data_IF_872242506028
#
_entry.id   IF_872242506028
#
_cell.length_a   1.000
_cell.length_b   1.000
_cell.length_c   1.000
_cell.angle_alpha   90.00
_cell.angle_beta   90.00
_cell.angle_gamma   90.00
#
_symmetry.space_group_name_H-M   'P 1'
#
loop_
_entity.id
_entity.type
_entity.pdbx_description
1 polymer ?
#
# COMPACT_ATOMS: atom_id res chain seq x y z
N UNK A 1 10.18 17.89 -6.30
CA UNK A 1 10.64 16.82 -6.82
C UNK A 1 11.48 16.05 -5.32
N UNK A 2 12.48 17.22 -4.68
CA UNK A 2 13.07 16.49 -3.48
C UNK A 2 12.11 16.16 -2.38
N UNK A 3 11.15 16.65 -2.00
CA UNK A 3 10.93 16.25 -1.05
C UNK A 3 9.73 15.14 -1.12
N UNK A 4 10.13 14.18 -2.64
CA UNK A 4 9.44 12.89 -2.62
C UNK A 4 10.39 12.39 -2.77
N UNK A 5 11.42 12.09 -2.83
CA UNK A 5 12.60 10.94 -3.68
C UNK A 5 14.11 10.94 -2.06
N UNK A 6 13.77 11.81 -1.11
CA UNK A 6 14.47 11.42 -0.06
C UNK A 6 16.11 11.88 -0.55
N UNK A 7 16.48 12.33 -1.52
CA UNK A 7 18.02 11.98 -1.84
C UNK A 7 18.44 10.76 -2.16
N UNK A 8 19.64 10.48 -2.48
CA UNK A 8 20.19 8.92 -2.75
C UNK A 8 20.68 8.52 -1.24
N UNK A 9 20.53 9.06 -0.04
CA UNK A 9 21.34 9.16 1.08
C UNK A 9 20.43 7.50 1.58
N UNK A 10 19.79 7.30 1.35
CA UNK A 10 18.44 6.15 1.82
C UNK A 10 18.94 4.75 1.39
N UNK A 11 19.86 4.97 0.03
CA UNK A 11 19.65 3.67 -1.17
C UNK A 11 21.11 3.54 -1.13
N UNK A 12 21.87 3.38 -0.28
CA UNK A 12 23.30 3.22 -0.03
C UNK A 12 23.56 1.78 0.34
N UNK A 13 22.75 1.10 -0.31
CA UNK A 13 23.14 -1.02 0.00
C UNK A 13 24.52 -1.19 -0.44
N UNK A 14 25.40 -1.27 0.17
CA UNK A 14 26.82 -2.05 -0.62
C UNK A 14 27.23 -3.00 -0.72
N UNK A 15 26.14 -3.71 -1.02
CA UNK A 15 26.64 -5.42 -1.02
C UNK A 15 25.84 -6.07 -2.35
N UNK A 16 26.54 -6.50 -3.37
CA UNK A 16 26.44 -7.21 -4.40
C UNK A 16 24.68 -6.72 -5.20
N UNK A 17 24.07 -7.35 -5.74
CA UNK A 17 23.06 -6.76 -6.24
C UNK A 17 21.78 -6.38 -5.88
N UNK A 18 22.32 -5.56 -4.56
CA UNK A 18 21.58 -4.23 -4.10
C UNK A 18 22.13 -2.98 -4.87
N UNK A 19 22.86 -2.91 -5.39
CA UNK A 19 23.60 -2.09 -5.88
C UNK A 19 22.46 -1.47 -7.07
N UNK A 20 21.98 -2.62 -7.94
CA UNK A 20 20.83 -2.84 -8.76
C UNK A 20 19.53 -2.27 -8.33
N UNK A 21 18.86 -2.15 -7.25
CA UNK A 21 18.25 -2.00 -6.40
C UNK A 21 18.22 -0.65 -6.13
N UNK A 22 18.89 0.11 -5.82
CA UNK A 22 19.23 1.29 -5.75
C UNK A 22 18.52 2.19 -6.72
N UNK A 23 18.61 1.81 -7.93
CA UNK A 23 17.90 3.10 -9.00
C UNK A 23 16.44 2.87 -8.68
N UNK A 24 16.25 1.64 -8.88
CA UNK A 24 14.57 1.34 -8.48
C UNK A 24 13.80 2.17 -7.01
N UNK A 25 14.44 1.85 -6.46
CA UNK A 25 13.76 2.33 -4.76
C UNK A 25 13.37 3.66 -5.09
N UNK A 26 14.65 4.68 -5.92
CA UNK A 26 13.88 6.03 -6.32
C UNK A 26 13.37 6.31 -6.93
N UNK A 27 12.47 5.50 -7.54
CA UNK A 27 11.58 6.04 -8.50
C UNK A 27 10.34 6.36 -7.80
N UNK A 28 9.84 5.41 -6.72
CA UNK A 28 8.44 5.82 -5.48
C UNK A 28 8.15 7.04 -5.67
N UNK A 29 8.92 7.47 -5.03
CA UNK A 29 8.75 9.24 -4.88
C UNK A 29 8.37 9.96 -6.40
N UNK A 30 8.67 9.76 -7.23
CA UNK A 30 8.79 10.26 -8.62
C UNK A 30 7.22 9.54 -8.82
N UNK A 31 6.93 8.37 -9.01
CA UNK A 31 5.70 7.67 -9.35
C UNK A 31 4.63 8.34 -8.55
N UNK A 32 4.51 8.63 -7.19
CA UNK A 32 3.55 9.06 -6.31
C UNK A 32 3.17 10.75 -6.47
N UNK A 33 4.25 11.62 -6.61
CA UNK A 33 4.38 12.77 -7.16
C UNK A 33 3.36 12.90 -8.32
N UNK A 34 3.78 11.90 -9.54
CA UNK A 34 3.01 11.61 -10.70
C UNK A 34 1.62 11.06 -10.72
N UNK A 35 0.91 10.39 -9.60
CA UNK A 35 -0.19 9.90 -9.53
C UNK A 35 -1.23 11.08 -8.99
N UNK A 36 -0.81 11.60 -7.79
CA UNK A 36 -1.34 12.90 -6.93
C UNK A 36 -1.17 14.24 -8.11
N UNK A 37 -0.74 14.18 -8.96
CA UNK A 37 -0.86 15.32 -9.76
C UNK A 37 -2.10 14.76 -11.01
N UNK A 38 -1.78 13.80 -11.34
CA UNK A 38 -2.99 13.02 -12.07
C UNK A 38 -4.44 13.13 -11.63
N UNK A 39 -4.31 12.56 -10.42
CA UNK A 39 -5.81 12.53 -10.11
C UNK A 39 -6.13 14.00 -9.74
N UNK A 40 -4.76 15.12 -9.35
CA UNK A 40 -5.69 16.59 -9.43
C UNK A 40 -5.88 17.30 -10.39
N UNK A 41 -5.27 16.43 -11.34
CA UNK A 41 -6.04 16.66 -12.81
C UNK A 41 -7.09 16.15 -12.96
N UNK A 42 -7.84 15.36 -12.62
CA UNK A 42 -9.18 14.99 -12.89
C UNK A 42 -9.26 13.12 -13.44
N UNK A 43 -7.62 12.60 -12.92
CA UNK A 43 -7.79 10.97 -13.21
C UNK A 43 -8.59 10.42 -12.00
N UNK A 44 -9.53 9.57 -12.25
CA UNK A 44 -10.19 8.86 -11.27
C UNK A 44 -9.53 7.71 -10.67
N UNK A 45 -8.77 6.85 -11.38
CA UNK A 45 -7.67 5.85 -10.47
C UNK A 45 -6.40 5.90 -11.21
N UNK A 46 -5.52 5.53 -10.33
CA UNK A 46 -4.12 5.81 -10.70
C UNK A 46 -3.08 4.35 -10.03
N UNK A 47 -2.89 3.33 -10.75
CA UNK A 47 -1.66 2.36 -10.11
C UNK A 47 -0.21 2.43 -10.03
N UNK A 48 0.18 2.40 -9.02
CA UNK A 48 2.07 2.67 -9.19
C UNK A 48 2.67 0.63 -8.83
N UNK A 49 2.68 0.20 -9.62
CA UNK A 49 3.66 -1.09 -9.74
C UNK A 49 5.34 -0.66 -9.23
N UNK A 50 5.11 -1.08 -7.55
CA UNK A 50 6.62 -0.51 -6.50
C UNK A 50 7.64 -2.46 -7.07
N UNK A 51 7.41 -2.82 -8.14
CA UNK A 51 7.45 -4.20 -8.30
C UNK A 51 9.11 -4.63 -7.94
N UNK A 52 9.66 -4.03 -7.98
CA UNK A 52 11.30 -4.03 -7.46
C UNK A 52 12.11 -5.56 -6.99
N UNK A 53 12.12 -6.20 -8.26
CA UNK A 53 12.19 -7.41 -8.31
C UNK A 53 13.33 -7.90 -7.33
N UNK A 54 13.05 -9.22 -6.74
CA UNK A 54 13.87 -9.70 -5.65
C UNK A 54 14.37 -8.82 -4.57
N UNK A 55 13.79 -7.32 -4.26
CA UNK A 55 13.73 -6.50 -3.36
C UNK A 55 12.90 -6.23 -1.54
N UNK A 56 11.24 -6.36 -2.66
CA UNK A 56 10.24 -6.66 -1.62
C UNK A 56 10.48 -8.21 -0.91
N UNK A 57 10.59 -9.27 -1.77
CA UNK A 57 10.76 -10.89 -1.38
C UNK A 57 12.36 -10.69 -0.38
N UNK A 58 12.25 -10.56 0.45
CA UNK A 58 13.40 -10.52 2.11
C UNK A 58 13.28 -11.89 2.28
N UNK A 59 13.23 -12.64 1.14
CA UNK A 59 14.07 -14.59 1.67
C UNK A 59 15.12 -14.90 2.21
N UNK A 60 16.66 -14.12 1.89
CA UNK A 60 18.13 -14.50 2.16
C UNK A 60 18.04 -15.70 1.40
N UNK A 61 17.44 -15.90 0.20
CA UNK A 61 17.98 -17.12 -0.17
C UNK A 61 19.33 -17.50 -1.71
N UNK A 62 20.01 -16.20 -1.58
CA UNK A 62 21.05 -15.67 -2.63
C UNK A 62 20.17 -14.75 -4.05
N UNK A 63 19.26 -14.90 -4.11
CA UNK A 63 18.75 -14.31 -5.41
C UNK A 63 17.85 -12.90 -4.83
N UNK A 64 17.07 -13.27 -3.29
CA UNK A 64 16.67 -11.85 -2.66
C UNK A 64 17.51 -11.59 -1.42
N UNK A 65 17.27 -10.34 -1.00
CA UNK A 65 17.83 -9.71 0.01
C UNK A 65 17.50 -9.83 0.98
N UNK A 66 18.21 -10.13 2.45
CA UNK A 66 17.61 -9.96 3.55
C UNK A 66 16.76 -9.08 4.27
N UNK A 67 15.98 -9.35 5.45
CA UNK A 67 15.31 -8.05 5.64
C UNK A 67 15.99 -6.98 6.31
N UNK A 68 17.18 -7.08 6.48
CA UNK A 68 17.85 -5.26 6.83
C UNK A 68 18.20 -4.71 5.40
N UNK A 69 18.84 -5.45 4.85
CA UNK A 69 19.39 -5.06 3.14
C UNK A 69 18.32 -4.45 2.46
N UNK A 70 16.92 -5.04 2.85
CA UNK A 70 15.72 -4.85 1.87
C UNK A 70 15.46 -4.00 2.34
N UNK A 71 14.84 -3.76 3.67
CA UNK A 71 14.30 -2.66 4.14
C UNK A 71 15.06 -1.22 3.97
N UNK A 72 16.72 -1.22 4.07
CA UNK A 72 17.18 -0.12 3.78
C UNK A 72 17.28 0.49 2.29
N UNK A 73 17.74 -0.44 1.09
CA UNK A 73 17.09 -0.50 -0.06
C UNK A 73 15.51 -0.24 -0.26
N UNK A 74 14.41 -0.41 0.16
CA UNK A 74 13.43 0.05 -0.33
C UNK A 74 12.44 0.64 0.88
N UNK A 75 12.64 0.65 1.93
CA UNK A 75 11.58 0.83 3.41
C UNK A 75 11.77 2.05 3.63
N UNK A 76 12.61 2.66 3.49
CA UNK A 76 13.23 4.30 3.53
C UNK A 76 12.67 4.53 2.73
N UNK A 77 12.85 4.52 1.43
CA UNK A 77 12.39 5.29 0.34
C UNK A 77 10.88 5.43 0.39
N UNK A 78 10.44 4.28 0.28
CA UNK A 78 8.90 4.16 0.60
C UNK A 78 7.90 4.79 1.75
N UNK A 79 8.66 4.38 2.46
CA UNK A 79 8.49 5.69 3.60
C UNK A 79 8.22 7.20 3.71
N UNK A 80 9.67 7.65 2.96
CA UNK A 80 9.62 9.05 2.80
C UNK A 80 8.61 9.29 1.93
N UNK A 81 8.49 8.47 0.36
CA UNK A 81 7.55 8.92 -0.05
C UNK A 81 6.12 8.83 -0.13
N UNK A 82 5.91 8.19 0.89
CA UNK A 82 4.50 7.87 1.24
C UNK A 82 4.24 8.98 2.18
N UNK A 83 4.92 9.60 3.29
CA UNK A 83 5.02 10.58 4.07
C UNK A 83 4.83 11.86 3.45
N UNK A 84 5.65 12.27 2.32
CA UNK A 84 5.60 12.66 1.60
C UNK A 84 4.39 13.21 0.74
N UNK A 85 3.95 12.46 -0.16
CA UNK A 85 2.80 12.63 -0.16
C UNK A 85 1.47 13.06 0.65
N UNK A 86 1.36 12.25 1.30
CA UNK A 86 0.51 12.84 2.53
C UNK A 86 0.50 14.26 3.28
N UNK A 87 1.67 14.81 3.30
CA UNK A 87 1.88 16.06 3.67
C UNK A 87 1.61 16.61 2.20
N UNK A 88 1.73 16.34 1.15
CA UNK A 88 1.55 17.14 0.38
C UNK A 88 0.02 17.25 -0.68
N UNK A 89 -0.93 16.63 0.35
CA UNK A 89 -1.98 16.03 -0.16
C UNK A 89 -2.64 17.00 1.11
N UNK A 90 -2.25 16.88 2.17
CA UNK A 90 -3.11 17.45 3.26
C UNK A 90 -2.70 19.19 2.96
N UNK A 91 -1.37 19.57 2.64
CA UNK A 91 -1.04 21.04 2.65
C UNK A 91 -2.39 21.75 1.00
N UNK A 92 -2.37 20.91 0.32
CA UNK A 92 -3.32 21.55 -0.86
C UNK A 92 -4.97 21.33 -0.74
N UNK A 93 -5.18 20.57 0.41
CA UNK A 93 -6.51 20.19 0.47
C UNK A 93 -7.23 19.16 0.13
N UNK A 94 -6.60 18.03 -0.42
CA UNK A 94 -6.72 17.43 -1.64
C UNK A 94 -6.78 15.39 -0.43
N UNK A 95 -6.61 15.77 0.98
CA UNK A 95 -6.66 14.50 2.19
C UNK A 95 -8.31 13.72 1.75
N UNK A 96 -9.38 14.41 1.65
CA UNK A 96 -10.61 14.01 1.25
C UNK A 96 -10.97 14.06 -0.18
N UNK A 97 -9.93 14.37 -1.00
CA UNK A 97 -10.36 13.94 -2.87
C UNK A 97 -9.60 12.65 -3.51
N UNK A 98 -8.38 12.54 -2.54
CA UNK A 98 -7.69 11.64 -3.49
C UNK A 98 -7.22 10.52 -2.01
N UNK A 99 -7.58 8.83 -2.13
CA UNK A 99 -7.10 7.92 -1.49
C UNK A 99 -6.21 7.16 -1.81
N UNK A 100 -5.40 6.81 -0.87
CA UNK A 100 -4.03 6.42 -1.13
C UNK A 100 -3.96 4.95 -0.40
N UNK A 101 -3.88 3.66 -1.30
CA UNK A 101 -3.68 2.36 -0.60
C UNK A 101 -2.46 1.88 -0.92
N UNK A 102 -1.89 1.15 0.27
CA UNK A 102 -0.85 0.54 -0.33
C UNK A 102 -0.75 -0.70 0.04
N UNK A 103 -0.56 -1.43 -0.43
CA UNK A 103 -0.76 -3.14 -0.60
C UNK A 103 0.39 -4.33 -1.44
N UNK A 104 0.41 -5.29 -0.75
CA UNK A 104 0.97 -6.25 -1.37
C UNK A 104 0.02 -7.42 -1.44
N UNK A 105 0.77 -8.58 -2.43
CA UNK A 105 0.10 -9.91 -2.77
C UNK A 105 -0.38 -10.58 -1.10
N UNK A 106 0.66 -10.72 -0.14
CA UNK A 106 0.79 -11.30 0.92
C UNK A 106 1.68 -10.52 1.90
N UNK A 107 1.06 -11.43 3.02
CA UNK A 107 2.07 -11.04 4.18
C UNK A 107 3.62 -11.62 4.17
N UNK A 108 4.35 -11.66 4.96
CA UNK A 108 5.53 -12.58 5.70
C UNK A 108 5.62 -13.09 6.81
N UNK A 109 6.38 -14.51 7.10
CA UNK A 109 6.43 -14.82 8.47
C UNK A 109 6.49 -14.38 9.65
N UNK A 110 6.10 -14.31 10.86
CA UNK A 110 6.66 -13.39 11.53
C UNK A 110 8.02 -13.67 12.33
N UNK A 111 8.33 -15.50 12.17
CA UNK A 111 9.55 -15.61 12.66
C UNK A 111 10.71 -15.25 11.28
N UNK A 112 11.58 -14.90 11.73
CA UNK A 112 12.94 -14.86 10.94
C UNK A 112 13.80 -15.68 10.22
N UNK A 113 13.93 -16.51 9.38
CA UNK A 113 14.94 -17.34 9.33
C UNK A 113 15.86 -17.37 9.13
N UNK A 114 16.77 -18.61 9.22
CA UNK A 114 18.22 -18.61 9.46
C UNK A 114 19.04 -17.60 8.88
N UNK A 115 18.79 -17.41 7.84
CA UNK A 115 19.85 -16.46 6.96
C UNK A 115 18.98 -14.96 7.19
N UNK A 116 18.27 -14.68 8.10
CA UNK A 116 17.44 -12.92 8.31
C UNK A 116 16.50 -12.74 7.08
N UNK A 117 16.29 -13.38 6.89
CA UNK A 117 14.52 -13.53 5.80
C UNK A 117 13.42 -13.65 6.52
N UNK A 118 12.53 -13.49 5.67
CA UNK A 118 11.40 -14.12 5.86
C UNK A 118 10.64 -14.28 4.43
N UNK A 119 10.64 -15.91 5.28
CA UNK A 119 9.09 -16.48 3.60
C UNK A 119 7.76 -15.93 3.78
N UNK A 120 7.31 -16.26 2.37
CA UNK A 120 5.75 -16.23 2.45
C UNK A 120 5.12 -16.33 3.13
N UNK A 121 3.67 -15.52 4.13
CA UNK A 121 2.49 -16.16 4.68
C UNK A 121 1.67 -15.31 4.84
N UNK A 122 0.62 -16.27 3.54
CA UNK A 122 -1.02 -15.27 3.21
C UNK A 122 -1.90 -15.39 4.08
N UNK A 123 -1.63 -15.81 5.14
CA UNK A 123 -2.80 -15.65 6.67
C UNK A 123 -2.94 -13.76 6.54
N UNK A 124 -1.87 -13.32 6.86
CA UNK A 124 -1.83 -12.03 7.15
C UNK A 124 -1.23 -11.35 6.47
N UNK A 125 -1.32 -10.08 6.32
CA UNK A 125 -1.07 -8.77 5.10
C UNK A 125 -1.33 -7.79 5.33
N UNK A 126 -0.31 -6.78 5.49
CA UNK A 126 -0.11 -5.00 5.80
C UNK A 126 -1.17 -4.51 4.95
N UNK A 127 -1.68 -3.56 5.34
CA UNK A 127 -2.67 -2.84 4.22
C UNK A 127 -2.03 -0.82 5.09
N UNK A 128 -2.05 -0.33 3.64
CA UNK A 128 -2.19 1.33 4.45
C UNK A 128 -3.55 1.85 3.78
N UNK A 129 -3.76 2.48 4.32
CA UNK A 129 -5.31 3.29 4.03
C UNK A 129 -4.58 5.01 4.25
N UNK A 130 -4.93 5.45 3.54
CA UNK A 130 -5.01 7.49 3.86
C UNK A 130 -5.79 8.24 2.93
N UNK A 131 -6.58 9.04 3.34
CA UNK A 131 -7.08 10.15 2.78
C UNK A 131 -8.53 9.75 2.20
N UNK A 132 -9.18 9.95 1.10
CA UNK A 132 -10.49 9.85 0.68
C UNK A 132 -11.76 9.89 1.55
N UNK A 133 -11.61 10.72 2.22
CA UNK A 133 -12.59 10.81 3.39
C UNK A 133 -12.35 9.72 4.86
N UNK A 134 -11.60 8.81 4.46
CA UNK A 134 -11.45 7.93 5.32
C UNK A 134 -10.96 8.34 6.74
N UNK A 135 -12.05 8.29 8.02
CA UNK A 135 -10.96 8.13 9.48
C UNK A 135 -9.66 7.71 9.63
N UNK A 136 -8.93 8.56 9.92
CA UNK A 136 -7.22 8.61 10.19
C UNK A 136 -7.03 8.19 11.64
N UNK A 137 -5.71 7.96 11.66
CA UNK A 137 -5.28 7.50 13.08
C UNK A 137 -5.60 6.16 13.68
N UNK A 138 -5.93 5.00 12.79
CA UNK A 138 -6.79 3.69 13.51
C UNK A 138 -5.68 2.94 13.19
N UNK A 139 -5.58 1.82 13.79
CA UNK A 139 -5.20 0.68 13.62
C UNK A 139 -6.11 -0.60 13.54
N UNK A 140 -6.33 -1.17 12.35
CA UNK A 140 -7.67 -2.14 12.81
C UNK A 140 -7.24 -3.48 12.22
N UNK A 141 -7.50 -4.41 12.60
CA UNK A 141 -7.28 -5.76 13.31
C UNK A 141 -6.13 -6.59 14.03
N UNK A 142 -6.07 -7.12 14.26
CA UNK A 142 -5.25 -7.26 15.34
C UNK A 142 -4.19 -9.13 15.13
N UNK A 143 -3.52 -9.73 15.29
CA UNK A 143 -2.73 -10.89 14.67
C UNK A 143 -2.74 -11.61 15.88
N UNK A 144 -2.96 -12.85 16.56
CA UNK A 144 -2.15 -13.41 17.77
C UNK A 144 -1.40 -13.01 18.13
N UNK A 145 -1.12 -13.62 19.57
CA UNK A 145 0.58 -13.35 19.88
C UNK A 145 1.67 -14.03 19.39
N UNK A 146 1.51 -14.69 18.59
CA UNK A 146 2.78 -15.62 17.60
C UNK A 146 3.12 -14.50 16.44
N UNK A 147 1.72 -13.37 16.06
CA UNK A 147 1.78 -12.57 14.71
C UNK A 147 1.38 -13.79 13.47
N UNK A 148 0.89 -14.84 13.59
CA UNK A 148 0.67 -16.05 12.64
C UNK A 148 -0.65 -15.64 11.76
N UNK A 149 -1.78 -15.84 12.66
CA UNK A 149 -2.83 -16.06 12.44
C UNK A 149 -3.68 -14.64 12.91
N UNK A 150 -4.89 -14.23 12.50
CA UNK A 150 -5.80 -13.61 12.96
C UNK A 150 -6.65 -13.61 14.36
N UNK A 151 -6.21 -12.44 15.36
CA UNK A 151 -7.56 -12.71 16.27
C UNK A 151 -8.40 -11.73 16.45
N UNK A 152 -8.71 -10.79 15.05
CA UNK A 152 -9.95 -9.89 15.35
C UNK A 152 -10.39 -10.21 13.70
N UNK A 153 -11.93 -9.78 13.53
CA UNK A 153 -12.60 -10.44 12.19
C UNK A 153 -11.25 -10.26 11.05
N UNK A 154 -11.46 -11.09 10.31
CA UNK A 154 -10.09 -10.76 8.85
C UNK A 154 -10.80 -10.14 7.98
N UNK A 155 -10.29 -9.53 7.45
CA UNK A 155 -11.03 -8.85 5.89
C UNK A 155 -10.32 -9.48 5.03
N UNK A 156 -10.44 -9.67 3.84
CA UNK A 156 -10.44 -10.25 2.58
C UNK A 156 -9.88 -8.89 1.10
N UNK A 157 -9.77 -9.08 0.31
CA UNK A 157 -9.73 -8.02 -0.63
C UNK A 157 -11.00 -8.01 -1.09
N UNK A 158 -12.42 -8.52 -0.71
CA UNK A 158 -13.27 -8.15 -1.31
C UNK A 158 -13.80 -6.78 -0.65
N UNK A 159 -13.75 -6.85 1.15
CA UNK A 159 -13.50 -5.82 1.79
C UNK A 159 -13.09 -4.57 1.27
N UNK A 160 -12.26 -4.58 0.78
CA UNK A 160 -10.99 -3.43 0.33
C UNK A 160 -11.37 -2.72 -0.58
N UNK A 161 -12.15 -4.05 -1.67
CA UNK A 161 -12.57 -3.32 -3.26
C UNK A 161 -13.78 -2.70 -2.73
N UNK A 162 -14.81 -3.32 -1.70
CA UNK A 162 -16.27 -2.44 -1.41
C UNK A 162 -15.74 -1.33 -0.30
N UNK A 163 -13.98 -1.10 0.25
CA UNK A 163 -14.11 0.10 0.68
C UNK A 163 -13.33 1.19 0.10
N UNK A 164 -12.73 0.39 -1.07
CA UNK A 164 -12.76 2.01 -1.84
C UNK A 164 -13.54 2.35 -2.93
N UNK A 165 -14.61 1.20 -3.44
CA UNK A 165 -15.49 1.96 -4.52
C UNK A 165 -16.30 2.69 -3.56
N UNK A 166 -16.76 2.54 -2.38
CA UNK A 166 -17.61 3.30 -0.92
C UNK A 166 -16.71 4.98 -1.26
N UNK A 167 -15.58 4.74 -0.94
CA UNK A 167 -14.95 6.21 -0.69
C UNK A 167 -14.96 6.97 -2.71
N UNK A 168 -15.47 5.92 -3.79
CA UNK A 168 -15.61 7.12 -4.90
C UNK A 168 -16.75 7.09 -5.34
N UNK A 169 -17.73 6.37 -4.70
CA UNK A 169 -19.75 6.18 -5.54
C UNK A 169 -20.13 5.72 -4.34
N UNK A 170 -21.25 6.63 -4.38
CA UNK A 170 -22.23 6.05 -3.58
C UNK A 170 -23.11 5.04 -4.00
N UNK A 171 -23.11 3.66 -3.33
CA UNK A 171 -23.91 2.57 -3.82
C UNK A 171 -25.35 2.71 -4.04
N UNK A 172 -25.82 3.72 -3.64
CA UNK A 172 -27.63 3.94 -3.47
C UNK A 172 -27.58 5.02 -4.60
N UNK A 173 -27.02 5.48 -5.35
CA UNK A 173 -27.02 6.45 -6.05
C UNK A 173 -26.07 5.50 -7.71
N UNK A 174 -25.92 4.60 -7.70
CA UNK A 174 -25.18 3.28 -8.58
C UNK A 174 -26.06 3.10 -9.14
N UNK A 175 -26.80 2.04 -7.61
CA UNK A 175 -27.99 0.77 -8.41
C UNK A 175 -29.37 2.40 -8.66
N UNK A 176 -29.41 3.44 -8.91
CA UNK A 176 -30.20 3.77 -9.80
C UNK A 176 -30.19 4.16 -11.30
N UNK A 177 -28.31 3.54 -11.72
CA UNK A 177 -27.95 4.23 -13.25
C UNK A 177 -28.49 2.58 -13.65
N UNK A 178 -29.04 2.97 -14.97
CA UNK A 178 -29.93 2.07 -15.75
C UNK A 178 -28.85 1.35 -16.61
N UNK A 179 -28.29 0.21 -16.52
CA UNK A 179 -27.11 -0.81 -17.67
C UNK A 179 -26.25 -0.68 -16.60
N UNK A 180 -25.95 -0.80 -15.63
CA UNK A 180 -24.53 -0.89 -14.86
C UNK A 180 -24.31 -2.10 -14.62
N UNK A 181 -23.40 -2.73 -15.23
CA UNK A 181 -22.96 -4.30 -15.15
C UNK A 181 -23.06 -5.09 -13.64
N UNK A 182 -23.44 -5.99 -13.30
CA UNK A 182 -23.95 -6.72 -12.47
C UNK A 182 -22.51 -7.21 -11.14
N UNK A 183 -21.32 -7.30 -12.01
CA UNK A 183 -20.42 -7.30 -11.47
C UNK A 183 -19.65 -6.54 -10.89
N UNK A 184 -20.40 -4.78 -11.66
CA UNK A 184 -19.98 -3.67 -10.25
C UNK A 184 -20.74 -3.35 -9.02
N UNK A 185 -21.94 -4.12 -9.37
CA UNK A 185 -22.96 -4.26 -8.04
C UNK A 185 -22.96 -5.04 -7.02
N UNK A 186 -22.38 -6.27 -7.56
CA UNK A 186 -21.78 -7.63 -6.67
C UNK A 186 -20.72 -6.99 -5.68
N UNK A 187 -19.49 -6.20 -6.37
CA UNK A 187 -18.07 -5.96 -5.43
C UNK A 187 -18.72 -4.87 -4.52
N UNK A 188 -20.06 -4.27 -4.51
CA UNK A 188 -20.42 -3.24 -3.41
C UNK A 188 -21.23 -4.12 -2.32
N UNK A 189 -21.77 -5.17 -3.05
CA UNK A 189 -22.90 -6.17 -2.27
C UNK A 189 -21.50 -6.90 -0.75
N UNK A 190 -20.35 -6.91 -0.59
CA UNK A 190 -19.86 -7.06 0.11
C UNK A 190 -19.83 -6.03 1.31
N UNK A 191 -19.50 -6.10 2.52
CA UNK A 191 -19.29 -4.82 3.62
C UNK A 191 -17.74 -4.41 3.56
N UNK A 192 -17.72 -2.93 3.91
CA UNK A 192 -16.24 -2.80 3.47
C UNK A 192 -15.59 -2.93 4.77
N UNK A 193 -14.39 -2.21 5.01
CA UNK A 193 -13.49 -2.78 6.41
C UNK A 193 -14.37 -1.72 7.57
N UNK A 194 -14.88 -2.06 8.35
CA UNK A 194 -15.50 -1.44 9.67
C UNK A 194 -14.48 -0.57 10.18
N UNK A 195 -14.81 0.63 10.74
CA UNK A 195 -14.35 1.85 11.52
C UNK A 195 -13.53 2.70 10.26
N UNK A 196 -13.84 2.54 9.36
CA UNK A 196 -13.03 3.37 8.32
C UNK A 196 -14.26 4.90 7.89
N UNK A 197 -15.63 4.54 8.50
CA UNK A 197 -16.54 5.53 8.23
C UNK A 197 -17.21 6.26 6.59
N UNK A 198 -16.89 4.73 5.94
CA UNK A 198 -17.63 4.71 4.72
C UNK A 198 -18.97 3.92 4.56
N UNK A 199 -20.16 4.74 4.21
CA UNK A 199 -21.09 4.18 4.51
C UNK A 199 -21.96 3.84 3.21
#
# INVERSE_FOLDING_TARGET
KSRYDGGTRWNKVKRGKAGLYNAQANTIGKLLLQARRLCEAGCGYVTIHASYAGVWDMHADGNNLNMIDGMEAVGRSFDHAVAAFIRDCEARGLSDKILLVCCGEMGRTPKINKQGGRNHWARLAPLILYGGGLGGGKVIGQSDKQGGEPNSKPYNPSHLISTILRTMIDPGQLRLIPGIPQEITQLLDHDPIDGLGVG
#
